data_IF_966518817398
#
_entry.id   IF_966518817398
#
_cell.length_a   1.000
_cell.length_b   1.000
_cell.length_c   1.000
_cell.angle_alpha   90.00
_cell.angle_beta   90.00
_cell.angle_gamma   90.00
#
_symmetry.space_group_name_H-M   'P 1'
#
loop_
_entity.id
_entity.type
_entity.pdbx_description
1 polymer ?
#
# COMPACT_ATOMS: atom_id res chain seq x y z
N UNK A 1 -26.72 -13.22 -49.13
CA UNK A 1 -25.15 -12.50 -49.29
C UNK A 1 -24.23 -12.68 -48.44
N UNK A 2 -23.16 -12.89 -48.59
CA UNK A 2 -21.98 -13.31 -47.78
C UNK A 2 -21.97 -12.11 -47.35
N UNK A 3 -21.82 -11.18 -45.77
CA UNK A 3 -21.53 -10.36 -44.92
C UNK A 3 -19.33 -10.65 -45.35
N UNK A 4 -19.22 -9.61 -45.91
CA UNK A 4 -17.74 -9.05 -46.33
C UNK A 4 -16.71 -9.54 -45.07
N UNK A 5 -16.03 -10.61 -44.89
CA UNK A 5 -15.32 -10.69 -43.88
C UNK A 5 -14.00 -9.25 -44.05
N UNK A 6 -13.73 -8.57 -43.13
CA UNK A 6 -12.72 -7.09 -43.20
C UNK A 6 -11.43 -7.98 -41.82
N UNK A 7 -10.32 -8.05 -42.52
CA UNK A 7 -9.18 -8.61 -41.60
C UNK A 7 -8.41 -7.62 -41.66
N UNK A 8 -8.41 -6.57 -40.38
CA UNK A 8 -7.14 -5.56 -40.56
C UNK A 8 -5.84 -6.19 -39.93
N UNK A 9 -4.54 -6.00 -41.09
CA UNK A 9 -3.33 -6.00 -40.04
C UNK A 9 -2.65 -4.91 -40.32
N UNK A 10 -2.25 -4.20 -38.21
CA UNK A 10 -1.06 -3.20 -38.64
C UNK A 10 0.21 -3.78 -38.57
N UNK A 11 1.60 -3.31 -38.93
CA UNK A 11 2.69 -3.87 -38.06
C UNK A 11 3.74 -2.91 -38.39
N UNK A 12 4.46 -2.51 -36.70
CA UNK A 12 5.72 -1.35 -36.68
C UNK A 12 6.58 -2.53 -36.44
N UNK A 13 7.63 -1.54 -36.95
CA UNK A 13 8.85 -2.55 -36.97
C UNK A 13 9.94 -1.78 -36.01
N UNK A 14 11.35 -2.30 -35.41
CA UNK A 14 11.79 -0.96 -35.86
C UNK A 14 11.89 -0.11 -35.10
N UNK A 15 11.29 0.28 -33.70
CA UNK A 15 11.32 1.43 -33.03
C UNK A 15 11.58 1.34 -31.88
N UNK A 16 11.04 2.66 -30.96
CA UNK A 16 11.26 2.77 -29.56
C UNK A 16 10.67 3.84 -29.03
N UNK A 17 9.83 3.14 -27.62
CA UNK A 17 8.97 4.18 -27.04
C UNK A 17 10.09 5.20 -26.00
N UNK A 18 10.10 6.38 -25.87
CA UNK A 18 10.49 7.02 -24.52
C UNK A 18 9.60 7.13 -23.92
N UNK A 19 9.22 7.31 -22.63
CA UNK A 19 8.90 7.82 -21.76
C UNK A 19 8.96 8.08 -20.24
N UNK A 20 8.39 8.79 -19.60
CA UNK A 20 6.85 9.46 -21.13
C UNK A 20 7.65 11.16 -21.69
N UNK A 21 6.49 11.45 -22.46
CA UNK A 21 6.99 12.60 -23.55
C UNK A 21 7.50 13.61 -22.90
N UNK A 22 8.61 14.08 -22.44
CA UNK A 22 8.92 15.01 -22.16
C UNK A 22 9.98 14.84 -20.50
N UNK A 23 9.64 14.09 -20.32
CA UNK A 23 10.59 13.39 -18.62
C UNK A 23 11.00 12.11 -19.32
N UNK A 24 11.87 11.73 -20.02
CA UNK A 24 12.52 10.62 -20.33
C UNK A 24 12.88 9.54 -18.99
N UNK A 25 12.36 8.31 -18.90
CA UNK A 25 12.33 7.82 -17.51
C UNK A 25 12.67 6.10 -18.45
N UNK A 26 12.10 5.91 -19.08
CA UNK A 26 12.33 4.71 -19.34
C UNK A 26 12.15 4.25 -21.07
N UNK A 27 12.99 3.48 -22.05
CA UNK A 27 12.97 3.36 -23.39
C UNK A 27 12.66 1.77 -23.58
N UNK A 28 11.85 1.95 -24.22
CA UNK A 28 10.93 0.47 -24.60
C UNK A 28 11.35 0.18 -26.18
N UNK A 29 12.79 -0.60 -26.65
CA UNK A 29 12.83 -0.95 -27.88
C UNK A 29 11.68 -1.75 -28.14
N UNK A 30 11.18 -1.97 -29.91
CA UNK A 30 10.17 -2.89 -30.26
C UNK A 30 11.15 -3.59 -31.83
N UNK A 31 11.14 -4.55 -31.62
CA UNK A 31 11.73 -5.25 -32.72
C UNK A 31 10.61 -5.16 -33.88
N UNK A 32 8.97 -5.86 -33.33
CA UNK A 32 8.02 -5.36 -33.55
C UNK A 32 6.96 -5.71 -32.72
N UNK A 33 5.86 -4.59 -32.98
CA UNK A 33 4.31 -4.86 -32.66
C UNK A 33 3.10 -4.59 -33.84
N UNK A 34 2.67 -5.84 -33.19
CA UNK A 34 1.25 -6.18 -34.43
C UNK A 34 0.10 -6.17 -34.09
N UNK A 35 -0.59 -5.94 -34.72
CA UNK A 35 -1.70 -6.06 -33.93
C UNK A 35 -2.99 -6.64 -35.47
N UNK A 36 -4.17 -7.08 -35.16
CA UNK A 36 -4.67 -8.18 -35.73
C UNK A 36 -6.27 -7.65 -35.57
N UNK A 37 -7.17 -7.26 -36.28
CA UNK A 37 -8.42 -7.32 -35.97
C UNK A 37 -9.29 -8.02 -36.86
N UNK A 38 -10.14 -9.33 -36.77
CA UNK A 38 -11.05 -9.66 -37.40
C UNK A 38 -12.73 -9.54 -37.53
N UNK A 39 -13.31 -9.52 -38.65
CA UNK A 39 -14.79 -9.31 -38.25
C UNK A 39 -14.80 -10.34 -37.02
N UNK A 40 -14.59 -11.20 -36.34
CA UNK A 40 -15.08 -12.23 -35.13
C UNK A 40 -15.01 -10.15 -33.84
N UNK A 41 -14.59 -9.43 -34.13
CA UNK A 41 -14.49 -8.14 -32.79
C UNK A 41 -13.02 -8.04 -31.97
N UNK A 42 -12.31 -9.33 -31.55
CA UNK A 42 -11.25 -9.70 -30.94
C UNK A 42 -10.03 -9.24 -31.48
N UNK A 43 -9.45 -8.33 -30.81
CA UNK A 43 -8.21 -7.99 -31.20
C UNK A 43 -7.27 -8.37 -31.13
N UNK A 44 -6.67 -9.02 -31.66
CA UNK A 44 -4.94 -9.46 -31.10
C UNK A 44 -3.94 -8.79 -31.28
N UNK A 45 -3.06 -8.50 -30.17
CA UNK A 45 -2.04 -8.46 -30.44
C UNK A 45 -0.54 -8.61 -30.00
N UNK A 46 0.88 -9.03 -31.08
CA UNK A 46 1.57 -9.97 -30.63
C UNK A 46 2.95 -8.80 -30.72
N UNK A 47 3.35 -8.97 -29.86
CA UNK A 47 4.99 -7.80 -29.80
C UNK A 47 6.34 -8.81 -29.21
N UNK A 48 7.36 -7.85 -29.89
CA UNK A 48 9.02 -8.79 -29.38
C UNK A 48 9.18 -7.06 -28.82
N UNK A 49 9.71 -7.06 -28.08
CA UNK A 49 10.13 -5.77 -26.66
C UNK A 49 11.97 -6.72 -26.77
N UNK A 50 12.84 -5.48 -27.23
CA UNK A 50 14.26 -5.53 -26.54
C UNK A 50 14.47 -5.16 -24.97
N UNK A 51 15.66 -5.17 -24.97
CA UNK A 51 16.39 -4.82 -23.51
C UNK A 51 15.51 -3.39 -23.09
N UNK A 52 14.73 -3.06 -21.78
CA UNK A 52 14.73 -2.30 -21.37
C UNK A 52 15.53 -1.41 -20.89
N UNK A 53 15.75 0.38 -20.93
CA UNK A 53 16.78 0.65 -20.77
C UNK A 53 16.47 1.63 -19.90
N UNK A 54 16.79 2.48 -18.32
CA UNK A 54 16.46 3.26 -17.29
C UNK A 54 17.17 4.60 -17.82
N UNK A 55 16.31 5.95 -18.02
CA UNK A 55 16.76 6.89 -18.21
C UNK A 55 16.83 7.89 -17.16
N UNK A 56 17.04 9.12 -17.32
CA UNK A 56 17.03 9.77 -16.21
C UNK A 56 17.10 9.60 -14.65
N UNK A 57 16.08 10.31 -14.11
CA UNK A 57 16.08 9.65 -12.48
C UNK A 57 15.64 8.13 -12.39
N UNK A 58 15.19 7.30 -13.30
CA UNK A 58 15.53 5.85 -13.35
C UNK A 58 17.36 4.72 -13.77
N UNK A 59 17.96 6.15 -13.99
CA UNK A 59 19.15 5.42 -14.44
C UNK A 59 20.09 4.96 -13.16
N UNK A 60 19.38 5.15 -11.68
CA UNK A 60 20.05 4.47 -10.80
C UNK A 60 19.87 2.83 -10.94
N UNK A 61 18.74 2.16 -11.34
CA UNK A 61 18.15 0.87 -11.58
C UNK A 61 19.60 0.23 -12.47
N UNK A 62 20.37 0.72 -13.47
CA UNK A 62 20.69 0.26 -14.07
C UNK A 62 22.26 0.14 -13.16
N UNK A 63 22.76 1.15 -12.15
CA UNK A 63 23.71 0.85 -11.41
C UNK A 63 23.29 -0.26 -10.30
N UNK A 64 22.15 -0.48 -9.68
CA UNK A 64 21.91 -1.07 -8.76
C UNK A 64 21.78 -2.46 -9.60
N UNK A 65 21.42 -2.81 -10.62
CA UNK A 65 21.81 -3.78 -11.52
C UNK A 65 23.26 -4.26 -11.55
N UNK A 66 24.11 -3.35 -11.37
CA UNK A 66 25.56 -3.94 -11.26
C UNK A 66 26.29 -4.20 -10.29
N UNK A 67 25.45 -3.91 -9.24
CA UNK A 67 25.84 -4.06 -7.45
C UNK A 67 24.93 -5.24 -7.14
N UNK A 68 24.02 -5.50 -7.86
CA UNK A 68 23.40 -6.88 -7.06
C UNK A 68 22.97 -7.90 -8.20
N UNK A 69 23.40 -8.94 -7.42
CA UNK A 69 23.83 -10.31 -8.31
C UNK A 69 22.27 -10.36 -9.44
N UNK A 70 22.29 -10.97 -10.26
CA UNK A 70 20.56 -11.17 -11.40
C UNK A 70 19.50 -11.79 -10.84
N UNK A 71 20.25 -12.31 -9.89
CA UNK A 71 19.30 -13.12 -8.55
C UNK A 71 18.56 -12.65 -7.86
N UNK A 72 18.96 -11.24 -7.70
CA UNK A 72 18.24 -10.72 -6.36
C UNK A 72 17.14 -9.91 -6.74
N UNK A 73 16.77 -9.86 -8.57
CA UNK A 73 15.72 -9.90 -8.96
C UNK A 73 14.89 -10.47 -8.73
N UNK A 74 13.50 -10.33 -7.98
CA UNK A 74 12.26 -11.36 -8.45
C UNK A 74 11.67 -11.94 -9.81
N UNK A 75 11.79 -10.49 -9.94
CA UNK A 75 11.08 -11.03 -11.54
C UNK A 75 12.04 -10.11 -12.47
N UNK A 76 12.30 -10.29 -13.41
CA UNK A 76 13.34 -9.49 -14.74
C UNK A 76 12.35 -8.18 -15.21
N UNK A 77 12.43 -7.58 -15.59
CA UNK A 77 11.52 -6.06 -15.99
C UNK A 77 10.81 -7.06 -17.18
N UNK A 78 9.61 -6.48 -17.45
CA UNK A 78 8.58 -7.70 -17.75
C UNK A 78 8.02 -6.37 -18.83
N UNK A 79 7.61 -6.64 -19.89
CA UNK A 79 6.88 -5.85 -20.95
C UNK A 79 5.30 -6.86 -20.99
N UNK A 80 4.11 -6.55 -21.06
CA UNK A 80 2.67 -6.67 -21.17
C UNK A 80 2.16 -5.89 -21.74
N UNK A 81 1.89 -6.43 -23.20
CA UNK A 81 1.02 -6.05 -24.25
C UNK A 81 -0.44 -6.87 -24.47
N UNK A 82 -1.15 -6.03 -24.49
CA UNK A 82 -2.74 -6.50 -24.60
C UNK A 82 -3.53 -5.60 -25.61
N UNK A 83 -4.54 -5.45 -26.39
CA UNK A 83 -5.08 -5.01 -27.19
C UNK A 83 -5.75 -3.58 -26.16
N UNK A 84 -5.61 -3.30 -24.62
CA UNK A 84 -5.73 -1.76 -24.55
C UNK A 84 -4.54 -0.92 -24.14
N UNK A 85 -3.31 -1.75 -24.42
CA UNK A 85 -2.39 -0.73 -24.44
C UNK A 85 -0.89 -1.73 -24.22
N UNK A 86 0.22 -1.49 -23.63
CA UNK A 86 1.16 -1.71 -22.79
C UNK A 86 1.76 -1.34 -21.86
N UNK A 87 2.15 -2.29 -21.01
CA UNK A 87 2.51 -2.48 -19.44
C UNK A 87 3.93 -2.38 -19.56
N UNK A 88 4.83 -1.48 -18.68
CA UNK A 88 6.24 -2.07 -19.14
C UNK A 88 7.08 -1.99 -17.49
N UNK A 89 7.65 -2.56 -16.75
CA UNK A 89 7.63 -1.92 -15.18
C UNK A 89 9.01 -3.09 -14.88
N UNK A 90 9.28 -2.91 -13.77
CA UNK A 90 10.20 -4.00 -13.11
C UNK A 90 9.92 -3.85 -11.11
N UNK A 91 10.08 -5.14 -11.01
CA UNK A 91 10.11 -5.39 -9.44
C UNK A 91 11.93 -5.36 -9.54
N UNK A 92 12.10 -5.07 -8.00
CA UNK A 92 13.68 -5.50 -7.74
C UNK A 92 13.47 -5.24 -5.50
N UNK A 93 13.58 -6.98 -5.48
CA UNK A 93 13.86 -6.91 -4.00
C UNK A 93 15.05 -6.81 -3.55
N UNK A 94 15.30 -5.72 -2.62
CA UNK A 94 16.52 -5.35 -1.95
C UNK A 94 16.66 -6.29 -0.85
N UNK A 95 18.43 -6.68 -1.02
CA UNK A 95 18.86 -7.36 0.47
C UNK A 95 18.54 -7.28 1.61
N UNK A 96 18.26 -7.92 2.70
CA UNK A 96 17.78 -8.17 4.02
C UNK A 96 19.16 -7.69 4.71
N UNK A 97 19.13 -6.65 5.77
CA UNK A 97 20.05 -5.99 6.49
C UNK A 97 20.03 -6.32 8.20
N UNK A 98 20.85 -6.93 8.89
CA UNK A 98 21.10 -7.18 10.04
C UNK A 98 21.92 -7.03 10.60
N UNK A 99 22.41 -5.92 11.33
CA UNK A 99 23.71 -5.36 12.41
C UNK A 99 23.35 -5.48 13.40
N UNK A 100 23.95 -7.01 14.42
CA UNK A 100 23.72 -6.65 16.10
C UNK A 100 22.17 -6.80 16.41
N UNK A 101 21.56 -5.62 16.61
CA UNK A 101 20.04 -5.96 17.15
C UNK A 101 19.12 -5.28 16.33
N UNK A 102 19.64 -4.63 15.32
CA UNK A 102 18.85 -4.04 14.17
C UNK A 102 18.64 -5.47 12.90
N UNK A 103 17.72 -4.89 12.40
CA UNK A 103 17.19 -5.77 11.38
C UNK A 103 16.09 -5.40 10.33
N UNK A 104 16.70 -4.53 8.69
CA UNK A 104 15.42 -4.22 8.12
C UNK A 104 15.34 -5.42 6.78
N UNK A 105 13.90 -5.80 6.31
CA UNK A 105 13.80 -6.83 5.53
C UNK A 105 12.42 -6.10 5.14
N UNK A 106 12.42 -7.23 3.74
CA UNK A 106 11.01 -7.13 2.99
C UNK A 106 11.32 -5.75 1.93
N UNK A 107 12.74 -5.20 1.86
CA UNK A 107 12.92 -4.04 1.02
C UNK A 107 12.28 -4.45 -0.54
N UNK A 108 11.20 -3.77 -1.39
CA UNK A 108 11.73 -3.80 -2.87
C UNK A 108 11.35 -2.55 -3.19
N UNK A 109 11.67 -1.84 -4.80
CA UNK A 109 11.52 -1.15 -5.21
C UNK A 109 10.83 -1.77 -6.68
N UNK A 110 10.01 -0.86 -6.92
CA UNK A 110 8.95 -0.98 -8.21
C UNK A 110 8.99 0.19 -9.15
N UNK A 111 8.69 0.51 -10.55
CA UNK A 111 8.27 1.19 -11.19
C UNK A 111 7.34 0.23 -12.51
N UNK A 112 6.49 1.19 -12.79
CA UNK A 112 6.01 0.95 -14.71
C UNK A 112 5.87 1.80 -14.91
N UNK A 113 5.23 1.64 -15.79
CA UNK A 113 4.87 2.66 -17.22
C UNK A 113 3.75 2.05 -18.00
N UNK A 114 2.43 2.69 -18.06
CA UNK A 114 1.26 2.34 -18.61
C UNK A 114 0.86 3.24 -19.90
N UNK A 115 0.80 2.12 -21.31
CA UNK A 115 0.69 3.14 -22.20
C UNK A 115 -0.57 2.88 -23.05
N UNK A 116 -1.01 3.31 -22.50
CA UNK A 116 -3.20 3.09 -23.40
C UNK A 116 -3.15 3.13 -24.87
N UNK A 117 -3.56 2.60 -25.46
CA UNK A 117 -3.42 2.50 -26.98
C UNK A 117 -4.77 3.87 -27.46
N UNK A 118 -5.64 3.42 -26.27
CA UNK A 118 -6.24 4.44 -26.71
C UNK A 118 -7.51 4.74 -25.21
N UNK A 119 -7.94 6.31 -25.42
CA UNK A 119 -8.87 6.61 -23.97
C UNK A 119 -8.13 6.72 -23.03
N UNK A 120 -6.93 6.72 -22.71
CA UNK A 120 -6.19 7.15 -21.39
C UNK A 120 -5.02 7.89 -21.96
N UNK A 121 -4.33 8.31 -20.77
CA UNK A 121 -2.74 8.85 -20.72
C UNK A 121 -2.13 7.77 -20.55
N UNK A 122 -0.95 8.36 -20.87
CA UNK A 122 0.07 7.57 -19.93
C UNK A 122 0.83 7.93 -19.12
N UNK A 123 0.78 6.77 -17.90
CA UNK A 123 1.29 6.90 -16.50
C UNK A 123 1.89 6.39 -16.33
N UNK A 124 2.91 6.65 -14.99
CA UNK A 124 4.20 6.30 -14.74
C UNK A 124 3.71 6.12 -13.23
N UNK A 125 3.96 4.84 -12.80
CA UNK A 125 3.77 4.18 -11.05
C UNK A 125 5.49 3.92 -10.47
N UNK A 126 5.66 4.68 -9.47
CA UNK A 126 6.54 3.92 -8.80
C UNK A 126 6.13 3.24 -7.33
N UNK A 127 6.83 2.68 -6.91
CA UNK A 127 6.37 2.31 -5.44
C UNK A 127 7.49 1.69 -4.71
N UNK A 128 8.11 1.69 -3.19
CA UNK A 128 8.85 0.79 -2.44
C UNK A 128 7.96 0.34 -1.87
N UNK A 129 7.85 -0.68 -1.64
CA UNK A 129 7.11 -1.98 -0.52
C UNK A 129 6.11 -1.99 -1.49
N UNK A 130 5.16 -2.61 -0.79
CA UNK A 130 3.72 -2.55 -1.19
C UNK A 130 2.86 -2.70 0.44
N UNK A 131 1.42 -2.71 0.05
CA UNK A 131 0.65 -2.57 1.41
C UNK A 131 0.34 -4.02 1.87
N UNK A 132 0.24 -4.68 0.60
CA UNK A 132 0.69 -6.19 1.52
C UNK A 132 1.93 -7.38 2.07
N UNK A 133 3.03 -6.49 1.55
CA UNK A 133 4.56 -6.44 1.59
C UNK A 133 5.22 -5.65 2.43
N UNK A 134 4.56 -4.80 2.89
CA UNK A 134 5.84 -3.63 3.49
C UNK A 134 7.10 -3.94 4.08
N UNK A 135 7.99 -3.05 3.70
CA UNK A 135 9.27 -3.31 4.73
C UNK A 135 9.09 -3.38 6.27
N UNK A 136 9.98 -4.09 6.41
CA UNK A 136 9.55 -4.58 8.19
C UNK A 136 11.21 -3.94 8.72
N UNK A 137 11.30 -2.97 9.66
CA UNK A 137 12.21 -2.25 10.26
C UNK A 137 12.43 -3.26 11.81
N UNK A 138 13.17 -4.06 12.65
CA UNK A 138 12.61 -4.39 13.62
C UNK A 138 14.42 -3.71 14.54
N UNK A 139 14.39 -3.52 15.65
CA UNK A 139 15.35 -3.36 16.64
C UNK A 139 15.43 -3.83 18.21
N UNK A 140 15.40 -4.67 18.28
CA UNK A 140 14.95 -5.30 19.59
C UNK A 140 13.22 -5.82 19.79
N UNK A 141 12.77 -4.78 20.35
CA UNK A 141 11.43 -5.02 21.05
C UNK A 141 10.62 -4.46 20.06
N UNK A 142 11.08 -3.11 19.79
CA UNK A 142 10.76 -2.31 18.73
C UNK A 142 10.63 -2.37 17.31
N UNK A 143 9.57 -1.80 16.40
CA UNK A 143 9.97 -2.32 14.95
C UNK A 143 8.91 -1.09 14.84
N UNK A 144 8.83 -1.82 12.89
CA UNK A 144 7.78 -0.70 12.51
C UNK A 144 7.88 -1.10 10.93
N UNK A 145 7.04 -0.40 9.59
CA UNK A 145 7.18 -0.96 8.64
C UNK A 145 6.17 0.11 7.58
N UNK A 146 6.08 -0.14 6.75
CA UNK A 146 5.61 1.25 5.59
C UNK A 146 5.75 0.46 4.56
N UNK A 147 5.48 1.19 3.26
CA UNK A 147 5.43 1.25 1.89
C UNK A 147 4.75 2.69 1.34
N UNK A 148 5.23 3.04 -0.14
CA UNK A 148 4.94 4.29 -0.36
C UNK A 148 4.63 3.58 -2.33
N UNK A 149 3.74 4.37 -3.05
CA UNK A 149 3.17 4.43 -4.21
C UNK A 149 2.89 5.16 -4.26
N UNK A 150 3.25 6.14 -5.74
CA UNK A 150 2.62 7.38 -6.40
C UNK A 150 2.55 7.06 -8.18
N UNK A 151 1.19 7.38 -8.57
CA UNK A 151 0.93 7.12 -10.49
C UNK A 151 0.86 8.90 -10.52
N UNK A 152 1.54 9.23 -11.52
CA UNK A 152 1.98 10.15 -12.73
C UNK A 152 1.59 9.73 -13.67
N UNK A 153 0.35 11.24 -14.22
CA UNK A 153 0.35 11.15 -15.47
C UNK A 153 0.48 12.50 -15.91
N UNK A 154 0.35 12.85 -17.38
CA UNK A 154 0.43 14.75 -18.09
C UNK A 154 -0.84 15.91 -17.39
N UNK A 155 -1.96 14.88 -17.19
CA UNK A 155 -2.94 15.10 -16.03
C UNK A 155 -2.17 15.46 -14.59
N UNK A 156 -1.38 15.30 -13.85
CA UNK A 156 -1.18 15.51 -12.38
C UNK A 156 -1.26 14.08 -11.91
N UNK A 157 -1.21 14.33 -10.29
CA UNK A 157 -1.23 13.09 -9.73
C UNK A 157 -2.69 12.22 -9.61
N UNK A 158 -2.35 10.81 -10.60
CA UNK A 158 -3.47 9.98 -10.25
C UNK A 158 -3.51 9.29 -8.78
N UNK A 159 -2.86 8.77 -8.38
CA UNK A 159 -2.49 7.92 -6.77
C UNK A 159 -1.62 8.53 -6.16
N UNK A 160 -1.86 8.71 -4.89
CA UNK A 160 -0.92 8.78 -3.89
C UNK A 160 -1.02 7.48 -2.81
N UNK A 161 -0.63 6.80 -2.39
CA UNK A 161 -1.05 6.34 -1.39
C UNK A 161 0.51 5.61 -0.20
N UNK A 162 0.23 5.96 1.00
CA UNK A 162 1.39 5.60 2.10
C UNK A 162 0.99 5.01 3.50
N UNK A 163 1.66 4.39 3.50
CA UNK A 163 1.58 3.55 4.95
C UNK A 163 2.60 3.59 5.75
N UNK A 164 2.67 4.29 7.21
CA UNK A 164 4.01 4.27 8.22
C UNK A 164 3.52 3.14 9.39
N UNK A 165 3.95 2.46 9.94
CA UNK A 165 3.41 2.31 11.28
C UNK A 165 4.93 1.93 12.13
N UNK A 166 4.92 2.29 13.43
CA UNK A 166 5.80 1.74 14.55
C UNK A 166 5.08 1.49 15.30
N UNK A 167 5.85 0.49 16.16
CA UNK A 167 5.42 0.02 17.66
C UNK A 167 6.24 -1.13 18.12
N UNK A 168 5.78 -1.63 19.42
CA UNK A 168 6.44 -2.30 19.97
C UNK A 168 5.91 -3.71 20.26
N UNK A 169 6.24 -5.25 20.22
CA UNK A 169 6.09 -6.14 20.44
C UNK A 169 7.01 -7.04 21.87
N UNK A 170 6.64 -7.66 22.65
CA UNK A 170 6.73 -8.76 23.39
C UNK A 170 6.06 -9.69 23.83
N UNK A 171 6.71 -11.14 24.10
CA UNK A 171 6.42 -12.09 24.00
C UNK A 171 7.27 -12.91 24.89
N UNK A 172 6.01 -13.95 25.94
CA UNK A 172 6.50 -14.35 26.99
C UNK A 172 6.31 -15.99 26.58
N UNK A 173 7.26 -16.81 26.60
CA UNK A 173 6.67 -18.13 26.19
C UNK A 173 7.62 -19.13 28.30
N UNK A 174 6.76 -19.73 28.31
CA UNK A 174 6.84 -20.50 29.71
C UNK A 174 6.62 -22.30 29.17
N UNK A 175 6.53 -22.64 27.92
CA UNK A 175 6.28 -23.96 27.70
C UNK A 175 5.40 -24.25 27.35
N UNK A 176 4.22 -24.39 28.64
CA UNK A 176 2.93 -24.54 28.80
C UNK A 176 2.01 -23.80 28.34
N UNK A 177 2.32 -22.02 28.66
CA UNK A 177 1.83 -21.66 28.35
C UNK A 177 2.54 -20.25 27.48
N UNK A 178 1.69 -19.33 26.07
CA UNK A 178 2.39 -18.34 25.79
C UNK A 178 1.70 -17.05 26.08
N UNK A 179 2.28 -16.35 26.13
CA UNK A 179 1.73 -14.54 26.10
C UNK A 179 2.13 -13.95 25.34
N UNK A 180 1.29 -12.78 24.43
CA UNK A 180 2.59 -11.61 23.71
C UNK A 180 0.90 -10.35 23.79
N UNK A 181 1.95 -9.38 23.78
CA UNK A 181 1.30 -7.86 23.50
C UNK A 181 2.05 -7.25 22.90
N UNK A 182 1.36 -6.35 21.61
CA UNK A 182 1.65 -5.53 20.66
C UNK A 182 1.04 -4.16 20.61
N UNK A 183 1.89 -3.32 20.53
CA UNK A 183 0.90 -1.85 20.59
C UNK A 183 1.77 -1.22 19.14
N UNK A 184 0.95 -0.59 18.44
CA UNK A 184 1.40 -0.01 17.58
C UNK A 184 0.63 1.13 17.33
N UNK A 185 1.39 2.46 16.53
CA UNK A 185 0.72 3.40 15.87
C UNK A 185 1.18 4.07 14.31
N UNK A 186 0.05 4.39 13.79
CA UNK A 186 0.76 4.56 12.23
C UNK A 186 -0.22 5.35 11.67
N UNK A 187 0.24 5.53 10.40
CA UNK A 187 -0.51 6.80 9.53
C UNK A 187 -0.90 5.95 8.40
N UNK A 188 -1.79 6.04 7.47
CA UNK A 188 -2.59 5.93 6.29
C UNK A 188 -2.89 7.23 5.77
N UNK A 189 -2.11 7.38 4.49
CA UNK A 189 -2.47 8.59 3.28
C UNK A 189 -2.89 7.83 2.11
N UNK A 190 -4.34 8.00 1.25
CA UNK A 190 -4.60 7.66 0.21
C UNK A 190 -4.78 9.12 -0.38
N UNK A 191 -4.28 8.83 -1.75
CA UNK A 191 -4.99 10.37 -2.61
C UNK A 191 -5.60 9.45 -3.83
N UNK A 192 -6.45 10.52 -4.81
CA UNK A 192 -6.82 9.98 -6.11
C UNK A 192 -6.97 11.09 -6.87
N UNK A 193 -5.83 11.86 -7.36
CA UNK A 193 -6.34 13.37 -7.98
C UNK A 193 -6.50 14.32 -6.70
N UNK A 194 -8.06 15.08 -6.24
CA UNK A 194 -8.08 16.03 -5.74
C UNK A 194 -8.69 15.06 -4.41
N UNK A 195 -9.21 14.15 -4.99
CA UNK A 195 -10.16 13.49 -3.28
C UNK A 195 -8.71 12.41 -2.26
N UNK A 196 -8.83 12.20 -1.22
CA UNK A 196 -7.96 11.97 -0.68
C UNK A 196 -8.58 11.43 1.01
N UNK A 197 -7.61 10.83 2.03
CA UNK A 197 -7.97 10.94 3.00
C UNK A 197 -6.55 10.52 3.97
N UNK A 198 -6.69 10.76 4.93
CA UNK A 198 -5.72 10.76 5.90
C UNK A 198 -6.25 10.17 7.35
N UNK A 199 -5.63 8.82 7.56
CA UNK A 199 -5.95 8.29 8.60
C UNK A 199 -4.89 8.20 9.52
N UNK A 200 -4.97 8.34 11.12
CA UNK A 200 -3.57 8.54 11.78
C UNK A 200 -4.63 6.90 12.83
N UNK A 201 -3.94 6.21 13.16
CA UNK A 201 -4.29 4.72 14.02
C UNK A 201 -3.35 4.78 15.09
N UNK A 202 -4.28 3.96 16.50
CA UNK A 202 -3.46 3.46 17.46
C UNK A 202 -4.14 1.29 17.66
N UNK A 203 -3.24 0.51 17.83
CA UNK A 203 -3.60 -0.60 17.63
C UNK A 203 -2.41 -0.90 18.63
N UNK A 204 -3.64 -1.88 20.34
CA UNK A 204 -2.96 -2.40 20.96
C UNK A 204 -3.47 -4.04 20.92
N UNK A 205 -2.75 -5.22 20.97
CA UNK A 205 -3.17 -5.98 20.86
C UNK A 205 -2.28 -7.02 21.96
N UNK A 206 -3.25 -7.51 22.75
CA UNK A 206 -2.95 -8.46 24.07
C UNK A 206 -3.78 -10.54 23.29
N UNK A 207 -2.39 -11.04 23.74
CA UNK A 207 -2.96 -12.69 23.20
C UNK A 207 -2.48 -13.33 23.99
N UNK A 208 -3.27 -14.54 24.86
CA UNK A 208 -2.47 -15.72 25.89
C UNK A 208 -3.15 -16.85 25.02
N UNK A 209 -2.05 -18.06 24.96
CA UNK A 209 -2.38 -19.07 24.86
C UNK A 209 -2.07 -20.58 25.85
N UNK A 210 -2.70 -21.40 25.27
CA UNK A 210 -2.46 -22.45 26.75
C UNK A 210 -2.01 -23.47 26.49
N UNK A 211 -1.19 -24.45 26.09
CA UNK A 211 -1.32 -26.17 25.70
C UNK A 211 -0.97 -26.24 24.37
N UNK A 212 -1.54 -24.36 23.25
CA UNK A 212 -1.71 -24.65 21.79
C UNK A 212 -3.24 -24.92 21.69
N UNK A 213 -4.09 -25.62 22.67
CA UNK A 213 -5.52 -26.10 22.64
C UNK A 213 -6.59 -24.76 22.79
N UNK A 214 -6.15 -23.53 23.56
CA UNK A 214 -6.81 -22.71 23.98
C UNK A 214 -5.90 -21.00 23.71
N UNK A 215 -6.33 -20.45 23.40
CA UNK A 215 -6.05 -19.08 23.03
C UNK A 215 -7.26 -18.62 23.15
N UNK A 216 -6.51 -17.01 23.43
CA UNK A 216 -7.80 -15.95 24.15
C UNK A 216 -6.85 -14.68 23.10
N UNK A 217 -7.68 -13.57 22.70
CA UNK A 217 -7.21 -12.27 22.19
C UNK A 217 -7.71 -11.21 21.88
N UNK A 218 -7.87 -10.03 22.67
CA UNK A 218 -8.36 -8.68 22.54
C UNK A 218 -7.30 -7.88 21.66
N UNK A 219 -8.09 -7.35 20.56
CA UNK A 219 -7.51 -6.02 19.95
C UNK A 219 -8.26 -4.33 20.12
N UNK A 220 -7.45 -3.69 20.62
CA UNK A 220 -8.47 -2.44 20.34
C UNK A 220 -7.83 -1.56 19.87
N UNK A 221 -8.77 -1.18 18.90
CA UNK A 221 -8.11 -0.27 17.39
C UNK A 221 -8.60 1.19 17.80
N UNK A 222 -7.92 2.36 17.41
CA UNK A 222 -8.52 3.42 17.46
C UNK A 222 -7.82 4.12 16.32
N UNK A 223 -8.91 5.15 15.32
CA UNK A 223 -8.48 5.66 14.25
C UNK A 223 -9.01 6.92 14.01
N UNK A 224 -8.35 7.25 13.26
CA UNK A 224 -8.92 9.14 13.49
C UNK A 224 -8.52 9.30 11.99
N UNK A 225 -9.72 9.76 11.02
CA UNK A 225 -10.04 9.72 9.50
C UNK A 225 -10.42 11.25 9.03
N UNK A 226 -9.73 11.96 8.52
CA UNK A 226 -9.51 13.41 7.76
C UNK A 226 -9.45 12.63 6.73
N UNK A 227 -11.18 13.14 6.26
CA UNK A 227 -11.44 12.95 4.84
C UNK A 227 -11.57 14.34 3.95
N UNK A 228 -10.71 14.64 2.72
CA UNK A 228 -10.26 15.67 2.19
C UNK A 228 -11.08 16.74 1.09
N UNK A 229 -12.52 15.53 0.49
CA UNK A 229 -13.29 16.10 0.17
C UNK A 229 -14.06 16.54 0.93
N UNK A 230 -14.98 16.16 1.92
CA UNK A 230 -15.71 16.46 3.02
C UNK A 230 -15.39 17.35 3.68
N UNK A 231 -14.05 17.30 4.40
CA UNK A 231 -13.57 18.55 5.59
C UNK A 231 -13.64 17.62 6.61
N UNK A 232 -14.38 16.06 6.22
CA UNK A 232 -14.46 15.76 7.97
C UNK A 232 -13.35 14.85 8.63
N UNK A 233 -13.71 15.02 10.11
CA UNK A 233 -12.99 14.03 10.62
C UNK A 233 -13.70 13.02 11.40
N UNK A 234 -13.60 12.08 11.69
CA UNK A 234 -14.09 10.38 11.48
C UNK A 234 -13.46 9.88 12.78
N UNK A 235 -13.69 9.73 14.09
CA UNK A 235 -13.17 8.72 15.03
C UNK A 235 -13.77 7.54 15.14
N UNK A 236 -12.89 6.62 14.76
CA UNK A 236 -13.37 5.15 15.00
C UNK A 236 -12.63 4.23 16.18
N UNK A 237 -13.62 3.75 17.32
CA UNK A 237 -13.28 2.62 18.27
C UNK A 237 -13.38 1.47 17.95
N UNK A 238 -12.64 0.17 17.68
CA UNK A 238 -12.84 -0.95 17.53
C UNK A 238 -12.64 -1.71 19.11
N UNK A 239 -12.97 -2.57 19.82
CA UNK A 239 -12.64 -3.73 20.23
C UNK A 239 -12.91 -4.63 19.76
N UNK A 240 -12.08 -5.84 19.85
CA UNK A 240 -12.52 -7.42 19.44
C UNK A 240 -12.09 -8.43 20.76
N UNK A 241 -12.37 -9.00 20.94
CA UNK A 241 -12.30 -10.60 21.51
C UNK A 241 -12.47 -11.44 21.02
N UNK A 242 -11.25 -12.41 20.89
CA UNK A 242 -11.41 -13.20 19.93
C UNK A 242 -11.24 -14.53 21.23
N UNK A 243 -11.88 -16.06 21.17
CA UNK A 243 -11.51 -17.26 21.85
C UNK A 243 -11.51 -18.32 21.04
N UNK A 244 -10.20 -19.06 20.92
CA UNK A 244 -10.53 -20.55 20.25
C UNK A 244 -10.44 -21.71 21.62
N UNK A 245 -10.95 -22.50 21.41
CA UNK A 245 -10.64 -23.48 22.09
C UNK A 245 -10.82 -24.81 21.02
N UNK A 246 -9.54 -25.40 20.87
CA UNK A 246 -9.45 -26.78 20.20
C UNK A 246 -10.12 -26.23 18.76
N UNK A 247 -10.37 -26.90 18.25
CA UNK A 247 -11.27 -26.64 16.90
C UNK A 247 -12.43 -25.39 16.99
N UNK A 248 -12.64 -25.02 17.77
CA UNK A 248 -13.82 -23.82 18.08
C UNK A 248 -13.44 -22.79 18.32
N UNK A 249 -13.86 -21.57 17.27
CA UNK A 249 -13.24 -20.59 17.60
C UNK A 249 -14.75 -18.95 17.34
N UNK A 250 -14.64 -18.41 18.38
CA UNK A 250 -15.53 -17.11 18.48
C UNK A 250 -14.99 -16.15 18.11
N UNK A 251 -15.10 -14.69 17.64
CA UNK A 251 -15.14 -13.46 17.53
C UNK A 251 -15.84 -12.66 17.53
N UNK A 252 -16.21 -11.62 18.92
CA UNK A 252 -16.89 -10.27 19.04
C UNK A 252 -16.21 -9.20 18.83
N UNK A 253 -16.62 -8.17 17.86
CA UNK A 253 -16.58 -6.79 17.57
C UNK A 253 -17.61 -5.88 17.85
N UNK A 254 -16.62 -4.90 18.50
CA UNK A 254 -17.81 -4.29 18.83
C UNK A 254 -16.95 -2.31 18.90
N UNK A 255 -17.72 -1.57 17.40
CA UNK A 255 -17.26 -0.49 16.93
C UNK A 255 -18.00 0.08 17.03
N UNK A 256 -17.14 1.59 17.44
CA UNK A 256 -17.98 3.04 17.71
C UNK A 256 -17.69 3.71 16.94
N UNK A 257 -17.98 4.62 15.76
CA UNK A 257 -17.46 5.94 15.25
C UNK A 257 -18.32 7.30 15.75
N UNK A 258 -17.71 7.85 15.71
CA UNK A 258 -18.22 9.53 15.80
C UNK A 258 -17.58 10.46 14.88
N UNK A 259 -18.21 11.29 14.58
CA UNK A 259 -17.93 12.48 13.62
C UNK A 259 -17.14 13.67 14.48
N UNK A 260 -15.94 14.58 14.84
CA UNK A 260 -15.96 15.53 15.21
C UNK A 260 -15.38 16.87 14.26
N UNK A 261 -15.38 16.65 13.24
CA UNK A 261 -15.18 18.31 12.61
C UNK A 261 -15.86 18.03 11.00
N UNK A 262 -15.88 18.75 10.54
CA UNK A 262 -16.28 18.43 9.47
C UNK A 262 -17.34 20.09 8.57
N UNK A 263 -17.78 19.96 7.35
CA UNK A 263 -18.41 21.42 6.51
C UNK A 263 -19.20 21.66 7.51
N UNK A 264 -19.99 22.60 7.42
CA UNK A 264 -21.13 23.22 7.58
C UNK A 264 -21.88 23.07 8.90
N UNK A 265 -21.99 23.14 9.87
CA UNK A 265 -22.72 22.95 10.78
C UNK A 265 -22.39 21.45 11.65
N UNK A 266 -21.62 20.80 11.66
CA UNK A 266 -20.82 20.06 12.24
C UNK A 266 -20.05 20.50 13.43
N UNK A 267 -20.20 20.25 14.94
CA UNK A 267 -19.11 20.89 16.02
C UNK A 267 -18.03 20.43 15.80
N UNK A 268 -17.26 21.61 16.27
CA UNK A 268 -15.52 20.92 16.24
C UNK A 268 -15.50 20.49 17.54
N UNK A 269 -13.87 19.78 17.49
CA UNK A 269 -13.81 18.73 18.15
C UNK A 269 -13.94 19.43 19.74
N UNK A 270 -13.54 20.68 20.15
CA UNK A 270 -13.76 21.16 20.71
C UNK A 270 -15.29 21.63 21.29
N UNK A 271 -16.18 21.81 20.74
CA UNK A 271 -17.60 21.90 21.01
C UNK A 271 -18.24 20.45 21.51
N UNK A 272 -17.49 19.52 20.72
CA UNK A 272 -18.29 18.22 20.90
C UNK A 272 -17.75 17.53 22.75
N UNK A 273 -16.45 18.33 23.34
CA UNK A 273 -15.98 17.92 24.00
C UNK A 273 -16.68 18.66 25.24
N UNK A 274 -17.18 19.98 24.99
CA UNK A 274 -17.42 20.73 25.66
C UNK A 274 -19.47 20.81 25.79
N UNK A 275 -19.81 20.16 25.21
CA UNK A 275 -21.41 19.90 24.88
C UNK A 275 -21.41 18.61 25.63
N UNK A 276 -20.49 17.78 26.22
CA UNK A 276 -21.29 16.51 27.48
C UNK A 276 -21.27 17.13 28.73
N UNK A 277 -22.27 17.30 29.55
CA UNK A 277 -22.53 17.64 30.64
C UNK A 277 -21.85 16.86 31.53
N UNK A 278 -21.53 15.34 31.51
CA UNK A 278 -20.82 14.59 32.34
C UNK A 278 -19.75 14.96 32.15
N UNK A 279 -19.44 15.40 31.26
CA UNK A 279 -16.96 15.31 30.98
C UNK A 279 -17.00 16.92 31.89
N UNK A 280 -16.80 16.73 32.92
CA UNK A 280 -16.94 17.24 33.50
C UNK A 280 -14.78 17.65 33.29
N UNK A 281 -14.25 18.77 33.62
CA UNK A 281 -12.68 18.64 33.94
C UNK A 281 -11.75 17.55 34.87
N UNK A 282 -12.58 17.10 35.65
CA UNK A 282 -12.40 16.00 36.32
C UNK A 282 -12.59 14.79 35.59
N UNK A 283 -13.32 14.21 34.95
CA UNK A 283 -13.51 12.72 34.51
C UNK A 283 -11.87 13.08 33.23
N UNK A 284 -11.83 14.20 32.63
CA UNK A 284 -10.80 14.55 31.73
C UNK A 284 -9.54 14.39 32.61
N UNK A 285 -9.43 14.96 33.81
CA UNK A 285 -7.85 14.59 34.46
C UNK A 285 -8.15 13.27 35.16
N UNK A 286 -9.01 12.37 35.58
CA UNK A 286 -8.94 11.06 35.74
C UNK A 286 -8.72 10.59 34.29
N UNK A 287 -9.06 10.50 33.46
CA UNK A 287 -8.60 9.79 32.44
C UNK A 287 -7.14 9.87 32.15
N UNK A 288 -6.54 11.09 32.46
CA UNK A 288 -5.10 11.47 31.85
C UNK A 288 -4.37 11.05 33.06
N UNK A 289 -4.71 11.59 34.42
CA UNK A 289 -4.15 10.36 35.28
C UNK A 289 -4.12 9.07 35.28
N UNK A 290 -5.29 8.27 34.91
CA UNK A 290 -5.26 6.60 34.90
C UNK A 290 -4.02 6.42 33.54
N UNK A 291 -3.69 7.13 32.88
CA UNK A 291 -2.01 7.08 31.99
C UNK A 291 -1.44 7.48 32.03
N UNK A 292 -1.15 8.43 33.36
CA UNK A 292 -0.28 9.35 33.64
C UNK A 292 1.08 8.85 35.00
N UNK A 293 0.42 7.63 35.84
CA UNK A 293 1.20 7.33 36.65
C UNK A 293 1.58 5.69 36.36
N UNK A 294 2.89 6.03 35.64
CA UNK A 294 4.33 5.66 35.74
C UNK A 294 5.54 6.42 35.78
#
# INVERSE_FOLDING_TARGET
GQTPKVDILAELRGFALILPPGLPMMKLPFDHLMFKAGSSGKAEVDASVGNIEFLGILSFVERIKQLIPLDGFSDPPYVDVSPSGVVAGFSLDLPNLAIGVFSLSNMSLSADVRVPFLGDVVSVGFGFCTRDRPFNLAVLCLGGGGWFGIRLSPRGLEVLELGLEAGAYLSINLGVASGSVSMAIGIYLRMEGDKGSLTAYFRLRGEVSVLGLISASIELYLSLTYDFPSGKLIGTATITVKVKVLCFSKSVSITCQRKFAGSNGDPTFAEVMAVQPDFTSQLWTDYCLAFAEE
#
